data_IF_998247432650
#
_entry.id   IF_998247432650
#
_cell.length_a   1.000
_cell.length_b   1.000
_cell.length_c   1.000
_cell.angle_alpha   90.00
_cell.angle_beta   90.00
_cell.angle_gamma   90.00
#
_symmetry.space_group_name_H-M   'P 1'
#
loop_
_entity.id
_entity.type
_entity.pdbx_description
1 polymer ?
#
# COMPACT_ATOMS: atom_id res chain seq x y z
N UNK A 1 83.23 21.46 -49.11
CA UNK A 1 81.76 20.38 -49.76
C UNK A 1 81.65 20.08 -48.02
N UNK A 2 80.77 20.57 -47.86
CA UNK A 2 80.26 20.82 -46.61
C UNK A 2 79.08 19.50 -46.42
N UNK A 3 79.25 18.56 -45.89
CA UNK A 3 77.64 17.44 -45.23
C UNK A 3 77.16 18.53 -44.28
N UNK A 4 75.72 18.45 -44.56
CA UNK A 4 75.13 18.78 -43.48
C UNK A 4 74.90 17.41 -43.16
N UNK A 5 74.43 16.69 -41.78
CA UNK A 5 73.40 16.20 -41.44
C UNK A 5 72.26 16.20 -40.51
N UNK A 6 71.38 16.52 -41.35
CA UNK A 6 70.02 16.25 -40.48
C UNK A 6 69.93 15.19 -39.41
N UNK A 7 69.45 15.55 -38.25
CA UNK A 7 69.29 14.32 -37.12
C UNK A 7 67.82 14.55 -37.12
N UNK A 8 66.50 13.67 -37.08
CA UNK A 8 65.13 13.49 -37.39
C UNK A 8 65.30 13.12 -35.71
N UNK A 9 64.70 13.87 -35.10
CA UNK A 9 63.74 13.49 -33.86
C UNK A 9 62.86 12.90 -33.75
N UNK A 10 62.48 11.87 -33.80
CA UNK A 10 60.96 10.66 -33.50
C UNK A 10 60.49 11.09 -31.97
N UNK A 11 59.40 11.97 -31.85
CA UNK A 11 58.73 12.51 -30.61
C UNK A 11 57.62 11.20 -30.57
N UNK A 12 57.81 10.20 -30.09
CA UNK A 12 56.83 8.67 -29.78
C UNK A 12 56.23 9.64 -28.41
N UNK A 13 55.12 9.66 -28.90
CA UNK A 13 54.14 10.38 -27.90
C UNK A 13 53.13 9.08 -27.50
N UNK A 14 53.31 8.72 -26.40
CA UNK A 14 52.58 7.18 -25.97
C UNK A 14 51.15 8.01 -25.36
N UNK A 15 49.99 8.28 -25.89
CA UNK A 15 48.55 7.85 -25.64
C UNK A 15 48.42 7.05 -24.25
N UNK A 16 48.62 7.83 -23.27
CA UNK A 16 48.12 6.78 -21.83
C UNK A 16 46.44 6.82 -22.24
N UNK A 17 45.58 5.78 -22.78
CA UNK A 17 44.50 5.77 -22.81
C UNK A 17 43.96 5.12 -21.19
N UNK A 18 44.08 6.34 -19.94
CA UNK A 18 43.10 6.04 -19.13
C UNK A 18 41.56 5.50 -19.49
N UNK A 19 41.54 4.13 -19.96
CA UNK A 19 39.94 3.51 -20.10
C UNK A 19 39.47 3.62 -18.11
N UNK A 20 38.62 4.70 -18.35
CA UNK A 20 38.11 5.18 -16.77
C UNK A 20 37.17 3.44 -16.91
N UNK A 21 37.77 2.40 -15.96
CA UNK A 21 36.55 1.28 -15.82
C UNK A 21 35.24 1.76 -15.33
N UNK A 22 34.03 1.62 -16.48
CA UNK A 22 32.75 2.40 -16.06
C UNK A 22 32.62 1.06 -15.07
N UNK A 23 32.38 1.95 -13.60
CA UNK A 23 32.01 1.01 -12.16
C UNK A 23 30.59 0.52 -12.73
N UNK A 24 30.73 -0.64 -12.82
CA UNK A 24 29.32 -1.66 -12.96
C UNK A 24 29.09 -1.54 -11.81
N UNK A 25 27.78 -2.39 -11.67
CA UNK A 25 26.84 -2.01 -10.40
C UNK A 25 27.12 -3.30 -9.98
N UNK A 26 27.58 -3.06 -8.60
CA UNK A 26 28.00 -4.18 -7.23
C UNK A 26 27.02 -4.30 -5.79
N UNK A 27 26.05 -5.02 -5.41
CA UNK A 27 25.80 -5.01 -3.85
C UNK A 27 26.55 -4.85 -3.33
N UNK A 28 27.85 -5.24 -3.17
CA UNK A 28 28.52 -4.90 -1.81
C UNK A 28 29.12 -3.50 -1.84
N UNK A 29 28.79 -2.75 -2.86
CA UNK A 29 29.18 -0.88 -3.44
C UNK A 29 28.82 -0.15 -1.70
N UNK A 30 28.25 -0.42 -1.05
CA UNK A 30 27.96 -0.04 0.41
C UNK A 30 28.12 -0.73 1.48
N UNK A 31 29.46 -1.72 1.59
CA UNK A 31 29.45 -2.46 2.40
C UNK A 31 30.04 -2.04 3.76
N UNK A 32 29.39 -2.73 4.60
CA UNK A 32 30.05 -1.99 6.11
C UNK A 32 28.69 -0.92 6.50
N UNK A 33 27.89 -0.14 5.73
CA UNK A 33 27.06 0.75 6.15
C UNK A 33 25.81 0.32 6.99
N UNK A 34 25.16 1.37 8.20
CA UNK A 34 23.83 0.49 8.86
C UNK A 34 22.93 1.67 8.24
N UNK A 35 22.27 1.11 8.23
CA UNK A 35 21.26 2.26 7.74
C UNK A 35 19.68 1.75 8.66
N UNK A 36 18.65 2.46 9.22
CA UNK A 36 17.78 2.79 10.00
C UNK A 36 16.87 3.17 9.21
N UNK A 37 15.45 2.17 9.56
CA UNK A 37 14.20 1.61 8.75
C UNK A 37 13.18 1.82 9.90
N UNK A 38 12.25 2.36 9.03
CA UNK A 38 10.50 2.26 10.05
C UNK A 38 9.58 1.87 8.78
N UNK A 39 9.22 0.65 9.92
CA UNK A 39 8.12 0.13 8.92
C UNK A 39 6.69 0.23 9.98
N UNK A 40 5.29 0.09 9.12
CA UNK A 40 4.14 0.01 9.72
C UNK A 40 4.24 -1.74 10.30
N UNK A 41 3.34 -1.89 11.33
CA UNK A 41 2.82 -3.00 11.60
C UNK A 41 2.34 -3.80 10.42
N UNK A 42 2.28 -4.20 9.10
CA UNK A 42 1.35 -4.11 7.77
C UNK A 42 1.73 -6.10 7.50
N UNK A 43 0.64 -6.55 7.06
CA UNK A 43 1.18 -7.90 6.17
C UNK A 43 2.45 -7.99 5.31
N UNK A 44 2.76 -6.58 4.40
CA UNK A 44 3.96 -6.85 3.78
C UNK A 44 5.27 -6.57 4.72
N UNK A 45 4.91 -6.00 5.71
CA UNK A 45 6.45 -6.23 6.53
C UNK A 45 6.40 -7.24 7.22
N UNK A 46 5.35 -8.00 7.29
CA UNK A 46 5.99 -9.88 8.13
C UNK A 46 6.49 -10.49 6.84
N UNK A 47 5.99 -10.09 5.86
CA UNK A 47 5.88 -10.80 4.61
C UNK A 47 7.86 -11.12 4.41
N UNK A 48 8.37 -9.72 4.38
CA UNK A 48 9.41 -9.17 4.10
C UNK A 48 10.75 -9.19 5.29
N UNK A 49 10.29 -9.06 6.09
CA UNK A 49 11.31 -9.18 7.67
C UNK A 49 12.15 -10.38 7.87
N UNK A 50 11.58 -11.43 7.76
CA UNK A 50 12.38 -12.97 7.08
C UNK A 50 13.36 -12.89 6.44
N UNK A 51 13.25 -12.03 4.98
CA UNK A 51 14.22 -11.94 4.11
C UNK A 51 15.76 -10.87 4.41
N UNK A 52 15.35 -10.14 5.25
CA UNK A 52 16.25 -8.92 5.52
C UNK A 52 17.93 -9.86 6.07
N UNK A 53 18.03 -10.71 6.50
CA UNK A 53 19.26 -11.19 6.35
C UNK A 53 19.73 -11.80 5.67
N UNK A 54 18.97 -12.35 4.50
CA UNK A 54 19.69 -12.38 3.14
C UNK A 54 20.12 -10.83 2.39
N UNK A 55 19.25 -10.14 2.30
CA UNK A 55 20.31 -8.74 2.18
C UNK A 55 21.64 -8.50 2.90
N UNK A 56 21.31 -8.54 4.11
CA UNK A 56 22.90 -8.01 4.88
C UNK A 56 23.64 -8.68 4.18
N UNK A 57 23.64 -10.55 3.89
CA UNK A 57 24.76 -10.92 3.69
C UNK A 57 25.01 -11.21 2.16
N UNK A 58 23.91 -10.55 1.20
CA UNK A 58 24.54 -10.27 0.12
C UNK A 58 25.06 -8.96 -0.18
N UNK A 59 25.15 -7.89 0.54
CA UNK A 59 25.39 -6.44 0.80
C UNK A 59 26.29 -6.23 1.37
N UNK A 60 27.02 -6.82 2.62
CA UNK A 60 27.23 -6.20 4.05
C UNK A 60 26.95 -4.94 4.56
N UNK A 61 25.46 -4.61 3.97
CA UNK A 61 24.91 -3.34 4.38
C UNK A 61 24.19 -3.39 6.00
N UNK A 62 23.75 -3.07 6.71
CA UNK A 62 23.49 -3.83 7.99
C UNK A 62 22.07 -2.79 8.30
N UNK A 63 20.91 -3.69 8.37
CA UNK A 63 19.52 -2.83 8.56
C UNK A 63 18.80 -3.40 10.02
N UNK A 64 18.69 -1.72 10.37
CA UNK A 64 17.82 -1.85 11.65
C UNK A 64 16.75 -1.40 11.58
N UNK A 65 16.00 -2.19 11.65
CA UNK A 65 14.31 -1.77 11.61
C UNK A 65 13.32 -1.67 12.93
N UNK A 66 12.80 -0.98 12.90
CA UNK A 66 11.98 -0.72 14.16
C UNK A 66 10.56 -0.78 12.94
N UNK A 67 9.33 -1.67 14.25
CA UNK A 67 7.93 -1.62 13.57
C UNK A 67 7.01 -1.33 14.77
N UNK A 68 6.42 -0.64 13.78
CA UNK A 68 5.17 0.42 14.79
C UNK A 68 3.34 0.10 14.68
N UNK A 69 2.76 0.27 15.45
CA UNK A 69 1.14 -0.12 15.08
C UNK A 69 1.05 1.41 14.03
N UNK A 70 0.05 1.20 12.93
CA UNK A 70 -0.30 2.42 12.04
C UNK A 70 0.01 3.78 12.52
N UNK A 71 -0.97 4.05 13.68
CA UNK A 71 -0.91 5.41 14.24
C UNK A 71 0.08 5.59 14.74
N UNK A 72 1.05 4.86 15.69
CA UNK A 72 2.20 5.22 15.91
C UNK A 72 3.41 5.91 15.20
N UNK A 73 3.87 4.48 14.11
CA UNK A 73 4.56 4.33 13.35
C UNK A 73 3.74 6.07 12.41
N UNK A 74 3.15 6.06 11.74
CA UNK A 74 2.87 7.66 11.55
C UNK A 74 3.37 8.53 11.94
N UNK A 75 2.87 9.15 13.54
CA UNK A 75 3.43 9.92 14.03
C UNK A 75 4.81 9.96 14.42
N UNK A 76 5.94 8.65 14.59
CA UNK A 76 7.00 8.63 14.76
C UNK A 76 7.76 8.98 13.45
N UNK A 77 7.51 8.69 12.20
CA UNK A 77 7.88 9.16 10.78
C UNK A 77 7.53 10.74 10.77
N UNK A 78 6.77 11.29 10.82
CA UNK A 78 6.69 12.62 10.77
C UNK A 78 7.40 13.32 11.88
N UNK A 79 7.73 12.77 13.07
CA UNK A 79 8.58 13.56 14.09
C UNK A 79 10.20 13.71 13.78
N UNK A 80 10.40 12.09 13.28
CA UNK A 80 11.98 12.36 12.79
C UNK A 80 11.74 12.97 11.64
N UNK A 81 11.07 13.05 10.29
CA UNK A 81 11.30 13.67 9.41
C UNK A 81 11.62 15.18 9.92
N UNK A 82 10.68 15.92 10.75
CA UNK A 82 10.42 17.12 10.92
C UNK A 82 11.32 17.27 12.00
N UNK A 83 12.35 16.70 12.24
CA UNK A 83 13.51 17.05 13.05
C UNK A 83 14.56 17.26 12.21
N UNK A 84 14.57 16.49 11.04
CA UNK A 84 15.68 16.68 10.70
C UNK A 84 17.09 15.91 10.48
N UNK A 85 17.44 15.22 12.16
CA UNK A 85 18.11 14.72 12.29
C UNK A 85 18.93 13.53 11.69
N UNK A 86 18.62 12.86 10.62
CA UNK A 86 19.13 12.33 9.64
C UNK A 86 19.19 11.08 10.18
N UNK A 87 18.98 10.47 11.19
CA UNK A 87 18.75 9.25 11.70
C UNK A 87 17.94 7.82 11.09
N UNK A 88 17.01 8.83 10.42
CA UNK A 88 16.26 8.15 10.04
C UNK A 88 16.03 7.61 7.79
N UNK A 89 16.53 6.50 8.01
CA UNK A 89 17.13 6.41 6.19
C UNK A 89 15.94 5.92 5.13
N UNK A 90 14.83 4.83 5.66
CA UNK A 90 13.82 4.45 5.18
C UNK A 90 12.63 4.16 5.76
N UNK A 91 11.28 4.23 5.09
CA UNK A 91 9.96 4.33 5.71
C UNK A 91 9.28 4.08 4.96
N UNK A 92 8.36 3.16 5.12
CA UNK A 92 6.72 3.51 4.68
C UNK A 92 6.18 4.30 4.41
N UNK A 93 5.49 4.53 3.37
CA UNK A 93 4.80 5.65 2.83
C UNK A 93 3.75 5.26 2.02
N UNK A 94 2.42 6.35 2.51
CA UNK A 94 1.16 6.15 1.56
C UNK A 94 0.93 7.51 0.74
N UNK A 95 1.76 7.22 -0.30
CA UNK A 95 1.41 8.42 -1.17
C UNK A 95 0.18 9.97 -1.42
N UNK A 96 -1.07 9.07 -1.20
CA UNK A 96 -2.04 9.80 -1.41
C UNK A 96 -2.21 9.76 0.15
N UNK A 97 -1.70 9.46 0.77
CA UNK A 97 -1.86 10.29 2.67
C UNK A 97 -0.90 11.44 3.01
N UNK A 98 0.01 10.56 2.83
CA UNK A 98 1.23 12.09 3.64
C UNK A 98 1.93 12.59 2.33
N UNK A 99 2.11 11.92 1.09
CA UNK A 99 3.15 12.23 0.32
C UNK A 99 3.65 13.57 -0.31
N UNK A 100 1.86 14.29 -0.25
CA UNK A 100 1.82 15.81 -0.63
C UNK A 100 2.74 16.79 0.80
N UNK A 101 2.33 16.19 2.10
CA UNK A 101 2.79 17.02 3.00
C UNK A 101 4.53 17.00 2.62
N UNK A 102 4.61 15.62 2.84
CA UNK A 102 6.27 15.60 3.12
C UNK A 102 7.15 15.96 1.88
N UNK A 103 6.20 15.87 0.51
CA UNK A 103 7.36 16.72 -0.47
C UNK A 103 7.35 18.11 -0.29
N UNK A 104 5.91 19.08 0.30
CA UNK A 104 6.11 20.18 -0.04
C UNK A 104 6.82 20.77 1.47
N UNK A 105 7.59 20.02 2.50
CA UNK A 105 7.98 20.19 3.40
C UNK A 105 9.54 19.62 2.96
N UNK A 106 9.75 19.26 1.94
CA UNK A 106 10.85 18.99 1.15
C UNK A 106 12.17 17.84 2.15
N UNK A 107 11.04 17.06 2.70
CA UNK A 107 11.65 15.61 3.70
C UNK A 107 12.13 14.43 2.87
N UNK A 108 11.81 14.72 1.63
CA UNK A 108 11.64 13.27 0.40
C UNK A 108 12.50 13.87 -0.51
N UNK A 109 13.61 12.21 -0.69
CA UNK A 109 14.54 12.33 -1.75
C UNK A 109 13.86 11.44 -2.81
N UNK A 110 13.85 12.74 -4.19
CA UNK A 110 13.46 12.40 -4.87
C UNK A 110 14.52 10.78 -5.67
N UNK A 111 13.81 9.86 -6.22
CA UNK A 111 14.21 8.83 -6.55
C UNK A 111 14.38 8.83 -8.18
N UNK A 112 14.14 9.46 -9.06
CA UNK A 112 14.19 9.39 -10.39
C UNK A 112 15.32 9.09 -10.70
N UNK A 113 16.99 9.99 -10.01
CA UNK A 113 18.11 9.96 -10.54
C UNK A 113 18.71 8.45 -10.19
N UNK A 114 18.44 7.74 -8.43
CA UNK A 114 18.94 6.27 -8.65
C UNK A 114 18.55 5.78 -9.76
N UNK A 115 16.88 5.67 -10.33
CA UNK A 115 16.74 4.90 -10.76
C UNK A 115 16.77 4.51 -11.87
N UNK A 116 17.32 5.86 -12.51
CA UNK A 116 18.08 5.85 -13.97
C UNK A 116 19.76 5.62 -13.96
N UNK A 117 20.15 5.81 -12.81
CA UNK A 117 21.45 5.13 -12.57
C UNK A 117 21.84 4.00 -12.79
N UNK A 118 22.44 3.43 -13.99
CA UNK A 118 23.07 2.14 -14.43
C UNK A 118 24.11 1.12 -12.84
N UNK A 119 25.06 2.28 -12.19
CA UNK A 119 25.78 2.21 -10.93
C UNK A 119 24.67 1.30 -10.18
N UNK A 120 23.38 2.02 -9.93
CA UNK A 120 22.48 2.08 -8.48
C UNK A 120 21.52 1.11 -8.93
N UNK A 121 21.16 0.89 -10.11
CA UNK A 121 19.82 0.17 -10.32
C UNK A 121 20.43 -0.68 -11.78
N UNK A 122 20.49 -2.25 -11.44
CA UNK A 122 20.82 -3.35 -13.04
C UNK A 122 19.31 -3.28 -13.50
N UNK A 123 19.88 -3.31 -14.86
CA UNK A 123 18.54 -3.97 -15.54
C UNK A 123 17.22 -4.68 -15.24
N UNK A 124 17.77 -5.81 -14.74
CA UNK A 124 17.04 -6.79 -14.08
C UNK A 124 15.78 -6.34 -12.98
N UNK A 125 16.41 -5.01 -12.48
CA UNK A 125 15.37 -4.45 -11.25
C UNK A 125 13.80 -4.03 -11.84
N UNK A 126 13.85 -4.03 -13.63
CA UNK A 126 12.48 -3.86 -14.58
C UNK A 126 11.56 -2.78 -14.09
N UNK A 127 11.84 -1.38 -13.57
CA UNK A 127 10.83 -0.61 -13.59
C UNK A 127 9.61 -0.80 -14.00
N UNK A 128 9.79 -0.95 -15.29
CA UNK A 128 8.55 -1.12 -16.38
C UNK A 128 7.28 -2.47 -16.26
N UNK A 129 8.14 -3.09 -14.94
CA UNK A 129 7.50 -4.14 -14.41
C UNK A 129 6.42 -3.52 -13.04
N UNK A 130 6.32 -2.34 -13.16
CA UNK A 130 5.45 -2.03 -12.28
C UNK A 130 3.97 -1.63 -12.71
N UNK A 131 3.29 -2.06 -11.84
CA UNK A 131 1.52 -1.18 -12.63
C UNK A 131 2.01 0.11 -12.66
N UNK A 132 1.13 0.60 -14.01
CA UNK A 132 1.24 2.33 -13.97
C UNK A 132 0.48 3.17 -13.18
N UNK A 133 -0.71 2.39 -12.44
CA UNK A 133 -1.68 3.06 -11.32
C UNK A 133 -0.30 3.37 -10.03
N UNK A 134 0.19 2.34 -9.73
CA UNK A 134 1.46 2.31 -8.31
C UNK A 134 2.74 2.93 -8.61
N UNK A 135 2.86 3.36 -9.61
CA UNK A 135 4.13 4.27 -9.95
C UNK A 135 3.45 6.23 -9.99
N UNK A 136 2.54 5.91 -11.11
CA UNK A 136 2.03 7.59 -10.88
C UNK A 136 1.23 7.64 -9.09
N UNK A 137 0.95 6.77 -8.58
CA UNK A 137 0.04 7.50 -7.49
C UNK A 137 1.91 7.91 -6.62
N UNK A 138 2.62 6.88 -6.77
CA UNK A 138 4.07 7.14 -6.22
C UNK A 138 4.82 9.06 -6.86
N UNK A 139 3.96 9.08 -7.64
CA UNK A 139 4.95 10.57 -8.31
C UNK A 139 4.30 11.53 -8.16
N UNK A 140 4.90 12.69 -6.99
CA UNK A 140 4.50 13.53 -6.55
C UNK A 140 4.78 14.70 -7.19
N UNK A 141 4.12 15.89 -7.55
CA UNK A 141 5.01 17.06 -8.03
C UNK A 141 5.72 16.83 -9.51
N UNK A 142 5.56 15.71 -10.48
CA UNK A 142 6.75 15.27 -11.08
C UNK A 142 8.12 14.61 -10.54
N UNK A 143 8.06 14.28 -9.04
CA UNK A 143 9.05 13.59 -8.59
C UNK A 143 8.69 11.64 -8.18
N UNK A 144 9.25 10.73 -8.30
CA UNK A 144 9.13 9.92 -8.08
C UNK A 144 9.54 9.52 -6.43
N UNK A 145 8.34 9.74 -5.42
CA UNK A 145 9.05 9.48 -3.90
C UNK A 145 9.46 8.20 -2.83
N UNK A 146 8.84 7.03 -3.94
CA UNK A 146 8.96 5.90 -3.43
C UNK A 146 8.53 4.88 -4.11
N UNK A 147 8.93 3.70 -4.06
CA UNK A 147 9.42 2.41 -4.83
C UNK A 147 8.16 1.66 -4.02
N UNK A 148 7.31 1.26 -5.13
CA UNK A 148 5.65 0.27 -4.25
C UNK A 148 6.39 -0.56 -4.24
N UNK A 149 5.18 -1.29 -3.05
CA UNK A 149 5.71 -2.71 -2.20
C UNK A 149 4.43 -3.42 -2.27
N UNK A 150 3.30 -2.75 -2.23
CA UNK A 150 2.10 -3.40 -2.50
C UNK A 150 1.03 -2.53 -3.15
N UNK A 151 0.20 -3.36 -3.60
CA UNK A 151 -1.03 -2.47 -4.48
C UNK A 151 -2.51 -3.40 -3.85
N UNK A 152 -3.05 -2.24 -3.10
CA UNK A 152 -4.31 -2.90 -2.51
C UNK A 152 -5.79 -2.87 -3.15
N UNK A 153 -6.49 -3.17 -3.13
CA UNK A 153 -8.10 -2.84 -3.76
C UNK A 153 -8.68 -3.42 -2.83
N UNK A 154 -10.07 -2.14 -2.69
CA UNK A 154 -11.23 -2.80 -1.38
C UNK A 154 -11.80 -3.35 -2.46
N UNK A 155 -11.91 -5.11 -1.92
CA UNK A 155 -13.06 -6.40 -1.86
C UNK A 155 -13.50 -6.27 -0.56
N UNK A 156 -14.95 -7.50 -1.23
CA UNK A 156 -15.99 -7.54 -0.44
C UNK A 156 -15.21 -8.89 -0.31
N UNK A 157 -15.14 -9.17 1.41
CA UNK A 157 -14.86 -10.94 2.34
C UNK A 157 -16.52 -10.93 2.13
N UNK A 158 -16.26 -12.49 2.44
CA UNK A 158 -17.70 -13.04 2.49
C UNK A 158 -17.71 -14.44 3.09
N UNK A 159 -18.12 -14.91 4.43
CA UNK A 159 -18.77 -16.35 5.07
C UNK A 159 -19.10 -17.18 3.77
N UNK A 160 -18.57 -18.10 2.76
CA UNK A 160 -19.14 -18.71 1.79
C UNK A 160 -20.09 -19.96 2.51
N UNK A 161 -19.80 -20.32 3.72
CA UNK A 161 -20.81 -21.59 4.95
C UNK A 161 -22.12 -20.51 4.92
N UNK A 162 -22.34 -19.13 5.75
CA UNK A 162 -23.17 -18.83 5.68
C UNK A 162 -23.87 -18.46 4.88
N UNK A 163 -23.09 -17.74 4.01
CA UNK A 163 -24.23 -17.07 2.15
C UNK A 163 -24.79 -19.19 2.08
N UNK A 164 -24.24 -19.85 2.29
CA UNK A 164 -24.61 -20.80 0.99
C UNK A 164 -25.53 -21.30 2.07
N UNK A 165 -25.16 -21.94 3.40
CA UNK A 165 -26.38 -22.09 4.99
C UNK A 165 -27.69 -21.56 4.74
N UNK A 166 -27.91 -20.17 4.41
CA UNK A 166 -28.91 -19.22 4.63
C UNK A 166 -29.16 -18.79 2.89
N UNK A 167 -28.91 -19.48 1.79
CA UNK A 167 -29.06 -19.04 0.73
C UNK A 167 -29.10 -17.69 0.26
N UNK A 168 -28.23 -16.66 0.87
CA UNK A 168 -28.07 -15.43 0.18
C UNK A 168 -26.90 -15.58 -0.90
N UNK A 169 -27.35 -14.39 -1.99
CA UNK A 169 -26.37 -14.21 -3.22
C UNK A 169 -25.50 -13.38 -2.80
N UNK A 170 -24.22 -13.69 -3.35
CA UNK A 170 -23.01 -12.62 -3.12
C UNK A 170 -23.41 -11.23 -3.49
N UNK A 171 -23.60 -10.40 -3.25
CA UNK A 171 -23.86 -9.25 -3.30
C UNK A 171 -23.28 -8.49 -4.41
N UNK A 172 -23.84 -7.25 -5.42
CA UNK A 172 -23.23 -7.28 -6.60
C UNK A 172 -23.47 -5.43 -6.36
N UNK A 173 -24.23 -4.60 -5.27
CA UNK A 173 -24.75 -3.68 -5.42
C UNK A 173 -24.87 -3.55 -4.26
N UNK A 174 -25.21 -2.41 -3.54
CA UNK A 174 -25.31 -2.11 -1.77
C UNK A 174 -26.58 -2.11 -1.94
N UNK A 175 -27.35 -1.97 -2.38
CA UNK A 175 -28.91 -2.60 -2.02
C UNK A 175 -29.00 -3.92 -1.69
N UNK A 176 -28.35 -4.90 -2.62
CA UNK A 176 -28.02 -6.56 -2.07
C UNK A 176 -26.79 -6.52 -1.10
N UNK A 177 -26.05 -5.86 -0.73
CA UNK A 177 -25.02 -6.01 0.64
C UNK A 177 -25.81 -5.25 1.58
N UNK A 178 -26.93 -4.52 1.50
CA UNK A 178 -27.88 -3.66 2.99
C UNK A 178 -28.66 -5.63 3.41
N UNK A 179 -29.04 -5.85 2.35
CA UNK A 179 -30.08 -6.95 1.96
C UNK A 179 -29.41 -8.20 2.78
N UNK A 180 -28.15 -8.64 2.19
CA UNK A 180 -27.22 -9.97 2.73
C UNK A 180 -26.71 -9.80 4.68
N UNK A 181 -26.82 -8.41 4.37
CA UNK A 181 -26.35 -8.09 6.04
C UNK A 181 -27.46 -7.83 6.63
N UNK A 182 -29.02 -7.68 6.71
CA UNK A 182 -29.79 -7.48 7.49
C UNK A 182 -30.25 -9.38 7.58
N UNK A 183 -30.16 -10.35 6.34
CA UNK A 183 -30.46 -11.84 6.56
C UNK A 183 -29.87 -12.75 7.15
N UNK A 184 -27.84 -11.91 6.95
CA UNK A 184 -27.18 -12.99 7.98
C UNK A 184 -26.76 -12.27 9.40
N UNK A 185 -27.39 -11.34 9.82
CA UNK A 185 -27.03 -10.44 11.09
C UNK A 185 -28.16 -11.39 11.73
N UNK A 186 -27.10 -11.90 13.23
CA UNK A 186 -27.22 -12.65 13.87
C UNK A 186 -27.37 -14.05 13.62
N UNK A 187 -27.07 -14.66 12.60
CA UNK A 187 -26.73 -15.83 12.19
C UNK A 187 -25.93 -16.57 12.59
N UNK A 188 -25.90 -17.88 13.37
CA UNK A 188 -24.63 -18.19 13.47
C UNK A 188 -23.79 -17.72 14.64
N UNK A 189 -24.44 -16.87 15.69
CA UNK A 189 -23.59 -15.70 16.56
C UNK A 189 -22.70 -14.81 15.69
N UNK A 190 -23.23 -14.63 14.31
CA UNK A 190 -22.14 -13.44 13.33
C UNK A 190 -23.15 -12.15 13.29
N UNK A 191 -22.08 -10.81 13.10
CA UNK A 191 -22.95 -9.57 12.41
C UNK A 191 -23.05 -9.71 11.63
N UNK A 192 -24.10 -9.03 10.79
CA UNK A 192 -24.50 -9.09 9.61
C UNK A 192 -23.43 -8.84 8.83
N UNK A 193 -22.54 -7.65 8.55
CA UNK A 193 -21.65 -6.93 8.37
C UNK A 193 -20.26 -5.58 9.33
N UNK A 194 -19.05 -6.09 8.94
CA UNK A 194 -18.20 -4.80 10.16
C UNK A 194 -17.38 -3.78 8.99
N UNK A 195 -17.60 -2.65 9.79
CA UNK A 195 -16.55 -1.85 8.60
C UNK A 195 -16.12 -1.01 9.73
N UNK A 196 -15.19 0.27 9.67
CA UNK A 196 -14.28 0.76 9.95
C UNK A 196 -15.12 1.74 10.41
N UNK A 197 -14.96 1.85 12.19
CA UNK A 197 -15.63 2.81 12.49
C UNK A 197 -14.68 3.90 13.64
N UNK A 198 -13.60 3.45 13.95
CA UNK A 198 -12.57 4.26 14.96
C UNK A 198 -11.61 5.46 13.69
N UNK A 199 -11.78 6.53 14.30
CA UNK A 199 -10.94 7.43 14.12
C UNK A 199 -10.67 7.34 12.28
N UNK A 200 -9.46 8.44 12.56
CA UNK A 200 -9.20 8.88 10.89
C UNK A 200 -9.25 7.26 9.76
N UNK A 201 -9.10 6.34 10.18
CA UNK A 201 -9.01 4.88 9.38
C UNK A 201 -10.53 5.10 8.79
N UNK A 202 -11.40 5.40 9.43
CA UNK A 202 -12.80 5.20 8.98
C UNK A 202 -12.91 6.08 7.67
N UNK A 203 -12.74 7.32 7.46
CA UNK A 203 -12.74 8.10 6.14
C UNK A 203 -12.11 7.36 4.99
N UNK A 204 -11.10 6.38 4.74
CA UNK A 204 -10.21 5.63 3.92
C UNK A 204 -12.00 4.37 3.47
N UNK A 205 -12.29 4.16 4.40
CA UNK A 205 -13.17 3.25 4.19
C UNK A 205 -14.89 3.83 3.88
N UNK A 206 -15.20 4.65 4.37
CA UNK A 206 -16.09 5.21 3.51
C UNK A 206 -15.95 6.17 2.52
N UNK A 207 -14.75 6.33 1.86
CA UNK A 207 -14.56 6.81 0.51
C UNK A 207 -15.17 6.31 -0.51
N UNK A 208 -15.08 4.79 -1.05
CA UNK A 208 -15.36 3.91 -1.94
C UNK A 208 -17.01 3.99 -1.86
N UNK A 209 -17.59 4.12 -0.58
CA UNK A 209 -18.79 4.29 -0.63
C UNK A 209 -19.47 6.02 -0.78
N UNK A 210 -18.68 7.06 -0.83
CA UNK A 210 -19.56 7.81 -0.86
C UNK A 210 -18.89 8.02 -2.76
N UNK A 211 -17.82 7.88 -3.00
CA UNK A 211 -17.96 7.60 -4.57
C UNK A 211 -18.92 6.70 -5.46
N UNK A 212 -19.68 5.55 -4.94
CA UNK A 212 -20.30 4.94 -5.32
C UNK A 212 -21.74 5.84 -4.94
N UNK A 213 -22.16 6.95 -4.45
CA UNK A 213 -23.04 7.61 -4.09
C UNK A 213 -22.56 8.64 -5.13
N UNK A 214 -21.50 9.27 -6.25
CA UNK A 214 -21.85 10.41 -6.60
C UNK A 214 -21.04 11.55 -5.87
N UNK A 215 -20.35 11.40 -4.42
CA UNK A 215 -19.99 12.30 -3.58
C UNK A 215 -18.18 12.42 -4.28
N UNK A 216 -17.72 13.52 -3.88
CA UNK A 216 -16.65 14.20 -3.77
C UNK A 216 -15.99 14.52 -2.77
N UNK A 217 -14.48 14.73 -2.61
CA UNK A 217 -13.97 15.66 -1.01
C UNK A 217 -14.45 16.77 -1.23
N UNK A 218 -13.52 16.98 -2.73
CA UNK A 218 -13.80 18.90 -2.74
C UNK A 218 -14.72 19.09 -4.01
N UNK A 219 -15.10 20.06 -4.18
CA UNK A 219 -15.78 20.57 -5.25
C UNK A 219 -15.53 22.44 -5.38
N UNK A 220 -14.92 22.65 -6.55
CA UNK A 220 -14.13 23.90 -6.75
C UNK A 220 -13.36 24.00 -5.88
N UNK A 221 -12.52 23.43 -5.28
CA UNK A 221 -11.55 23.62 -3.90
C UNK A 221 -12.02 23.59 -2.77
N UNK A 222 -13.20 23.83 -2.53
CA UNK A 222 -13.76 23.51 -1.00
C UNK A 222 -14.25 22.51 -0.88
N UNK A 223 -14.73 22.15 0.36
CA UNK A 223 -15.24 20.48 0.92
C UNK A 223 -16.26 20.43 0.49
N UNK A 224 -16.90 19.51 -0.23
CA UNK A 224 -17.74 18.93 -0.33
C UNK A 224 -18.63 18.07 0.52
N UNK A 225 -18.58 17.76 1.73
CA UNK A 225 -18.91 17.33 2.66
C UNK A 225 -20.09 16.99 3.15
N UNK A 226 -20.81 18.04 3.01
CA UNK A 226 -22.58 18.54 3.14
C UNK A 226 -23.87 18.45 1.61
N UNK A 227 -22.56 17.94 0.87
CA UNK A 227 -23.65 17.56 -0.66
C UNK A 227 -24.30 16.33 -0.21
N UNK A 228 -25.42 16.59 -0.89
CA UNK A 228 -26.45 15.49 -0.59
C UNK A 228 -26.14 14.11 -1.21
N UNK A 229 -25.59 13.33 -1.92
CA UNK A 229 -25.23 12.49 -2.39
C UNK A 229 -23.32 11.89 -1.37
N UNK A 230 -23.11 12.40 -0.55
CA UNK A 230 -22.05 12.51 0.79
C UNK A 230 -23.11 12.15 1.61
N UNK A 231 -24.01 13.06 1.78
CA UNK A 231 -25.29 12.68 3.65
C UNK A 231 -25.52 11.38 2.49
N UNK A 232 -26.19 11.18 2.10
CA UNK A 232 -26.77 9.56 1.45
C UNK A 232 -25.51 8.44 1.61
N UNK A 233 -24.08 8.35 1.06
CA UNK A 233 -23.65 7.46 1.53
C UNK A 233 -22.91 7.60 3.08
N UNK A 234 -22.74 8.48 3.38
CA UNK A 234 -22.79 8.70 5.00
C UNK A 234 -24.10 7.79 5.70
N UNK A 235 -25.35 8.16 5.13
CA UNK A 235 -26.56 7.91 5.83
C UNK A 235 -26.64 6.25 5.82
N UNK A 236 -25.98 5.59 4.18
CA UNK A 236 -25.82 4.52 4.25
C UNK A 236 -24.93 3.59 4.98
N UNK A 237 -23.38 4.08 4.94
CA UNK A 237 -22.29 3.65 5.48
C UNK A 237 -22.74 3.67 6.80
N UNK A 238 -23.60 4.67 7.59
CA UNK A 238 -23.61 4.48 9.10
C UNK A 238 -24.90 3.35 9.74
N UNK A 239 -25.75 3.52 8.85
CA UNK A 239 -26.70 2.75 8.90
C UNK A 239 -26.95 1.25 8.55
N UNK A 240 -25.51 0.57 7.75
CA UNK A 240 -25.31 -0.94 7.80
C UNK A 240 -24.57 -0.93 9.38
N UNK A 241 -23.82 -0.12 10.22
CA UNK A 241 -23.04 -0.81 11.07
C UNK A 241 -24.09 -0.38 12.22
N UNK A 242 -25.31 0.67 12.59
CA UNK A 242 -26.20 0.34 13.19
C UNK A 242 -27.35 -0.53 13.28
N UNK A 243 -27.51 -1.07 12.25
CA UNK A 243 -28.59 -1.93 11.84
C UNK A 243 -28.13 -3.50 12.00
N UNK A 244 -27.16 -3.68 11.55
CA UNK A 244 -26.39 -5.06 11.12
C UNK A 244 -24.35 -4.89 11.73
N UNK A 245 -24.22 -4.24 12.36
CA UNK A 245 -22.52 -3.95 12.58
C UNK A 245 -22.74 -4.50 14.69
N UNK A 246 -21.44 -4.68 14.08
CA UNK A 246 -21.32 -5.13 15.76
C UNK A 246 -21.50 -3.53 16.93
N UNK A 247 -21.97 -3.33 18.23
CA UNK A 247 -21.99 -2.43 19.34
C UNK A 247 -20.58 -1.85 19.06
N UNK A 248 -19.76 -2.18 18.95
CA UNK A 248 -18.31 -1.69 18.87
C UNK A 248 -17.61 -0.81 17.70
N UNK A 249 -18.94 -0.51 16.50
CA UNK A 249 -18.00 -0.40 15.68
C UNK A 249 -16.99 0.99 15.56
N UNK A 250 -17.45 1.68 16.28
CA UNK A 250 -17.17 3.46 16.67
C UNK A 250 -15.51 3.03 17.26
N UNK A 251 -15.21 1.63 17.90
CA UNK A 251 -13.63 1.53 18.38
C UNK A 251 -13.14 0.73 17.44
N UNK A 252 -13.58 -0.04 15.96
CA UNK A 252 -13.15 -0.47 15.34
C UNK A 252 -12.04 -0.35 13.94
N UNK A 253 -10.91 -0.73 13.62
CA UNK A 253 -10.26 0.05 12.82
C UNK A 253 -10.45 -1.75 12.04
N UNK A 254 -9.10 -1.46 11.18
CA UNK A 254 -9.12 -2.91 9.92
C UNK A 254 -8.95 -4.25 11.06
N UNK A 255 -7.65 -3.79 12.18
CA UNK A 255 -7.33 -5.11 13.15
C UNK A 255 -8.45 -5.78 13.60
N UNK A 256 -9.07 -5.17 14.07
CA UNK A 256 -10.64 -5.29 15.02
C UNK A 256 -11.28 -6.35 13.95
N UNK A 257 -11.52 -5.76 13.18
CA UNK A 257 -12.54 -6.12 11.95
C UNK A 257 -12.15 -7.46 11.36
N UNK A 258 -10.82 -7.87 11.12
CA UNK A 258 -10.32 -8.59 10.71
C UNK A 258 -10.28 -10.09 11.82
N UNK A 259 -9.61 -9.61 13.17
CA UNK A 259 -9.82 -10.66 13.93
C UNK A 259 -11.13 -10.70 14.27
N UNK A 260 -12.08 -10.37 14.42
CA UNK A 260 -13.66 -10.69 14.54
C UNK A 260 -13.91 -11.27 13.29
N UNK A 261 -13.98 -11.29 11.77
CA UNK A 261 -13.97 -11.90 11.14
C UNK A 261 -13.56 -13.39 11.10
N UNK A 262 -11.97 -13.29 11.40
CA UNK A 262 -11.29 -14.80 11.25
C UNK A 262 -11.17 -15.66 12.34
N UNK A 263 -12.23 -14.89 13.61
CA UNK A 263 -12.99 -15.91 14.57
C UNK A 263 -14.51 -15.89 14.37
N UNK A 264 -14.80 -15.99 13.18
CA UNK A 264 -16.28 -16.49 12.58
C UNK A 264 -17.33 -15.49 13.10
N UNK A 265 -17.25 -13.93 13.64
CA UNK A 265 -18.16 -13.38 14.06
C UNK A 265 -18.84 -12.55 13.34
N UNK A 266 -18.21 -12.56 12.47
CA UNK A 266 -18.74 -11.29 11.01
C UNK A 266 -18.97 -12.54 9.49
N UNK A 267 -20.42 -11.67 9.28
CA UNK A 267 -20.43 -12.86 8.09
C UNK A 267 -19.90 -11.98 6.64
N UNK A 268 -19.57 -10.30 7.14
CA UNK A 268 -18.82 -10.33 5.44
C UNK A 268 -18.55 -8.65 6.17
N UNK A 269 -17.12 -8.02 5.35
CA UNK A 269 -16.98 -6.63 5.60
C UNK A 269 -16.16 -6.72 3.89
N UNK A 270 -16.13 -5.24 3.96
CA UNK A 270 -15.40 -4.81 2.50
C UNK A 270 -14.08 -4.10 3.19
N UNK A 271 -12.73 -4.63 2.49
CA UNK A 271 -11.66 -3.75 3.18
C UNK A 271 -10.47 -4.09 1.81
N UNK A 272 -9.30 -3.66 2.35
CA UNK A 272 -8.21 -4.04 1.36
C UNK A 272 -8.10 -5.25 1.36
N UNK A 273 -7.70 -5.62 0.31
CA UNK A 273 -7.60 -7.17 -0.39
C UNK A 273 -6.49 -7.70 0.51
N UNK A 274 -5.05 -7.28 0.79
CA UNK A 274 -4.20 -7.60 1.59
C UNK A 274 -4.83 -8.59 2.62
N UNK A 275 -5.78 -8.04 3.47
CA UNK A 275 -6.45 -8.88 4.81
C UNK A 275 -6.90 -10.55 4.73
N UNK A 276 -6.52 -10.76 3.12
CA UNK A 276 -6.64 -12.36 2.99
C UNK A 276 -5.49 -13.34 3.87
N UNK A 277 -4.17 -12.48 4.31
CA UNK A 277 -2.90 -12.64 4.98
C UNK A 277 -3.81 -12.69 6.43
N UNK A 278 -4.06 -12.65 7.05
CA UNK A 278 -4.85 -12.38 8.22
C UNK A 278 -5.99 -13.35 8.31
N UNK A 279 -7.27 -12.94 7.55
CA UNK A 279 -8.53 -13.90 7.95
C UNK A 279 -8.30 -15.58 6.96
N UNK A 280 -7.12 -15.70 6.38
CA UNK A 280 -6.63 -17.05 6.15
C UNK A 280 -5.56 -17.41 6.74
N UNK A 281 -5.50 -17.07 8.08
CA UNK A 281 -3.68 -17.24 8.49
C UNK A 281 -4.40 -18.28 9.32
N UNK A 282 -3.93 -20.11 8.97
CA UNK A 282 -4.33 -21.61 9.53
C UNK A 282 -3.76 -21.19 11.00
N UNK A 283 -3.02 -20.25 11.74
CA UNK A 283 -2.84 -20.39 13.13
C UNK A 283 -3.97 -19.11 13.97
N UNK A 284 -4.31 -18.47 13.49
CA UNK A 284 -4.90 -17.28 14.21
C UNK A 284 -6.63 -17.25 13.62
N UNK A 285 -6.71 -18.24 12.59
CA UNK A 285 -8.32 -18.28 11.76
C UNK A 285 -8.62 -19.51 11.95
N UNK A 286 -10.37 -19.26 12.38
CA UNK A 286 -11.60 -20.56 12.45
C UNK A 286 -11.98 -20.25 10.96
N UNK A 287 -12.13 -19.57 10.26
CA UNK A 287 -12.85 -19.59 8.55
C UNK A 287 -11.82 -19.89 7.67
N UNK A 288 -10.89 -19.98 7.66
CA UNK A 288 -9.81 -20.81 6.93
C UNK A 288 -10.42 -21.82 5.75
N UNK A 289 -10.91 -21.69 4.71
CA UNK A 289 -10.81 -22.33 3.84
C UNK A 289 -12.52 -21.85 3.08
N UNK A 290 -13.06 -21.15 4.08
CA UNK A 290 -14.68 -20.29 3.94
C UNK A 290 -14.63 -19.23 3.53
N UNK A 291 -13.61 -18.59 3.07
CA UNK A 291 -13.88 -17.05 2.95
C UNK A 291 -13.80 -16.79 1.07
N UNK A 292 -14.73 -16.31 0.95
CA UNK A 292 -14.95 -15.95 -0.28
C UNK A 292 -14.51 -14.32 -0.83
N UNK A 293 -14.21 -13.81 -1.89
CA UNK A 293 -13.88 -12.93 -1.95
C UNK A 293 -14.59 -12.50 -3.21
N UNK A 294 -15.27 -10.84 -3.32
CA UNK A 294 -16.13 -10.70 -4.57
C UNK A 294 -15.71 -9.18 -4.91
N UNK A 295 -15.76 -8.51 -6.17
CA UNK A 295 -15.70 -7.44 -6.37
C UNK A 295 -16.52 -6.46 -4.98
N UNK A 296 -15.44 -5.27 -4.61
CA UNK A 296 -16.88 -4.33 -4.11
C UNK A 296 -18.13 -3.85 -4.89
N UNK A 297 -18.77 -3.96 -4.02
CA UNK A 297 -20.45 -4.17 -4.50
C UNK A 297 -20.78 -2.26 -5.30
N UNK A 298 -21.20 -2.60 -6.12
CA UNK A 298 -21.53 -1.27 -7.44
C UNK A 298 -22.59 -0.53 -5.89
N UNK A 299 -22.42 1.13 -6.12
CA UNK A 299 -23.20 2.19 -5.92
C UNK A 299 -23.74 2.59 -7.11
N UNK A 300 -24.98 3.21 -6.32
CA UNK A 300 -25.83 4.20 -7.71
C UNK A 300 -24.60 4.52 -8.72
N UNK A 301 -23.80 5.42 -8.40
CA UNK A 301 -22.83 5.72 -9.35
C UNK A 301 -21.68 4.95 -9.94
N UNK A 302 -21.85 3.53 -9.77
CA UNK A 302 -21.19 2.77 -10.18
C UNK A 302 -20.31 2.20 -9.44
N UNK A 303 -19.07 0.87 -9.56
CA UNK A 303 -18.30 0.53 -8.83
C UNK A 303 -17.20 1.54 -8.64
N UNK A 304 -16.79 1.92 -7.46
CA UNK A 304 -15.76 3.08 -7.40
C UNK A 304 -14.52 2.55 -5.93
N UNK A 305 -14.21 1.31 -5.97
CA UNK A 305 -13.33 0.36 -5.04
C UNK A 305 -12.30 1.48 -4.92
N UNK A 306 -11.51 1.60 -3.37
CA UNK A 306 -9.75 2.38 -3.48
C UNK A 306 -9.06 1.04 -3.68
N UNK A 307 -7.78 2.08 -4.81
CA UNK A 307 -6.62 1.74 -4.63
C UNK A 307 -5.47 2.28 -3.61
N UNK A 308 -4.99 1.45 -3.02
CA UNK A 308 -4.03 1.91 -1.96
C UNK A 308 -2.70 1.20 -2.22
N UNK A 309 -1.59 2.10 -2.38
CA UNK A 309 -0.06 1.88 -2.76
C UNK A 309 0.54 1.54 -1.83
N UNK A 310 1.43 1.09 -0.65
CA UNK A 310 2.12 1.61 -0.13
C UNK A 310 3.60 1.05 -1.06
N UNK A 311 4.44 2.31 -0.49
CA UNK A 311 5.92 2.18 -0.84
C UNK A 311 7.00 2.50 0.28
N UNK A 312 8.06 2.16 -0.14
CA UNK A 312 9.46 2.37 0.56
C UNK A 312 9.44 3.99 -0.09
N UNK A 313 9.94 4.87 1.17
CA UNK A 313 10.48 6.32 0.77
C UNK A 313 11.80 6.37 1.29
N UNK A 314 12.90 7.21 0.73
CA UNK A 314 14.03 7.34 1.62
C UNK A 314 14.07 9.35 2.31
N UNK A 315 14.47 9.03 3.23
CA UNK A 315 14.27 10.67 4.07
C UNK A 315 15.38 11.42 3.05
N UNK A 316 14.77 12.44 3.16
CA UNK A 316 15.98 13.36 2.38
C UNK A 316 17.35 14.07 3.14
N UNK A 317 17.33 13.63 4.42
CA UNK A 317 18.17 13.84 5.62
C UNK A 317 19.06 12.99 5.68
N UNK A 318 18.71 11.53 5.01
CA UNK A 318 19.65 10.12 5.09
C UNK A 318 21.28 10.60 4.80
N UNK A 319 21.91 10.45 5.75
CA UNK A 319 23.43 9.72 5.14
C UNK A 319 23.81 9.17 4.55
N UNK A 320 23.12 7.69 3.99
CA UNK A 320 23.52 6.47 3.70
C UNK A 320 22.37 6.20 2.66
N UNK A 321 22.42 7.34 1.84
CA UNK A 321 21.58 7.28 0.96
C UNK A 321 21.39 6.12 -0.52
N UNK A 322 22.94 5.80 -1.12
CA UNK A 322 23.09 4.81 -1.60
C UNK A 322 22.50 3.56 -1.15
N UNK A 323 23.16 2.98 -0.03
CA UNK A 323 22.59 2.02 0.92
C UNK A 323 21.22 1.72 1.27
N UNK A 324 20.83 2.44 1.48
CA UNK A 324 19.04 3.06 1.59
C UNK A 324 18.43 2.67 0.11
N UNK A 325 18.91 3.11 -1.02
CA UNK A 325 18.27 2.47 -2.69
C UNK A 325 18.55 1.17 -2.61
N UNK A 326 19.99 0.59 -2.39
CA UNK A 326 20.11 -0.35 -2.47
C UNK A 326 19.06 -1.30 -1.47
N UNK A 327 18.75 -1.06 -0.59
CA UNK A 327 17.79 -2.07 0.17
C UNK A 327 16.29 -1.58 -0.21
N UNK A 328 15.76 -0.11 -0.85
CA UNK A 328 14.80 -0.10 -1.54
C UNK A 328 14.42 -1.14 -2.49
N UNK A 329 15.52 -0.55 -3.40
CA UNK A 329 15.42 -1.75 -4.67
C UNK A 329 15.26 -3.19 -4.33
N UNK A 330 16.04 -3.76 -3.85
CA UNK A 330 16.31 -5.27 -3.22
C UNK A 330 14.58 -5.51 -2.26
N UNK A 331 13.84 -4.85 -1.23
CA UNK A 331 12.54 -5.12 -1.08
C UNK A 331 11.18 -5.16 -1.88
N UNK A 332 11.65 -4.65 -2.98
CA UNK A 332 10.45 -4.27 -4.21
C UNK A 332 11.31 -4.67 -5.33
N UNK A 333 12.08 -5.72 -5.61
CA UNK A 333 12.24 -5.97 -6.34
C UNK A 333 11.26 -7.42 -7.34
N UNK A 334 11.68 -8.00 -8.71
CA UNK A 334 10.44 -9.14 -8.62
C UNK A 334 10.35 -10.43 -7.97
N UNK A 335 11.88 -10.71 -7.42
CA UNK A 335 11.58 -11.61 -6.41
C UNK A 335 11.28 -11.48 -5.19
N UNK A 336 11.39 -10.46 -4.59
CA UNK A 336 10.75 -10.34 -3.31
C UNK A 336 8.89 -9.85 -3.48
N UNK A 337 9.02 -9.12 -4.53
CA UNK A 337 7.42 -9.15 -5.08
C UNK A 337 6.95 -10.44 -5.07
N UNK A 338 7.41 -11.38 -5.27
CA UNK A 338 6.79 -12.31 -5.95
C UNK A 338 6.89 -13.48 -4.25
N UNK A 339 7.54 -13.26 -3.51
CA UNK A 339 7.95 -13.56 -1.83
C UNK A 339 6.68 -12.94 -1.63
N UNK A 340 6.40 -11.75 -1.26
CA UNK A 340 5.07 -11.15 -0.72
C UNK A 340 3.91 -11.60 -1.20
N UNK A 341 3.77 -12.03 -2.35
CA UNK A 341 2.06 -12.18 -2.99
C UNK A 341 2.26 -13.85 -2.94
N UNK A 342 2.94 -14.46 -2.74
CA UNK A 342 2.95 -16.07 -1.81
C UNK A 342 2.61 -16.02 -0.56
N UNK A 343 3.00 -15.13 0.28
CA UNK A 343 2.16 -14.42 1.61
C UNK A 343 1.00 -13.84 1.23
N UNK A 344 0.21 -14.09 0.32
CA UNK A 344 -1.01 -13.35 0.21
C UNK A 344 -1.00 -12.24 0.24
N UNK A 345 0.01 -10.62 -0.20
CA UNK A 345 0.32 -9.61 -0.18
C UNK A 345 0.37 -9.21 -1.48
N UNK A 346 -0.83 -8.33 -2.17
CA UNK A 346 -1.08 -8.01 -3.71
C UNK A 346 0.19 -7.33 -3.99
N UNK A 347 1.07 -8.26 -5.06
CA UNK A 347 2.09 -7.60 -5.79
C UNK A 347 2.04 -6.10 -6.65
N UNK A 348 2.75 -5.18 -6.56
CA UNK A 348 2.81 -4.24 -7.10
C UNK A 348 3.01 -4.14 -8.47
N UNK A 349 4.07 -5.29 -8.73
CA UNK A 349 4.39 -5.88 -9.82
C UNK A 349 3.30 -6.90 -10.98
N UNK A 350 3.54 -6.83 -11.79
CA UNK A 350 2.75 -7.82 -12.61
C UNK A 350 3.34 -8.97 -12.86
N UNK A 351 4.62 -9.18 -13.19
CA UNK A 351 5.48 -10.46 -13.07
C UNK A 351 5.22 -11.15 -11.84
N UNK A 352 4.80 -10.76 -10.51
CA UNK A 352 4.79 -11.66 -9.76
C UNK A 352 3.50 -12.84 -10.17
N UNK A 353 2.36 -11.58 -10.20
CA UNK A 353 1.41 -12.28 -10.72
C UNK A 353 1.14 -13.15 -11.57
N UNK A 354 2.04 -13.28 -12.17
CA UNK A 354 2.08 -14.04 -13.82
C UNK A 354 3.29 -15.40 -13.43
N UNK A 355 4.13 -15.31 -12.08
CA UNK A 355 4.59 -16.02 -12.08
C UNK A 355 4.22 -17.37 -12.12
N UNK A 356 4.81 -18.80 -12.85
CA UNK A 356 4.58 -20.15 -12.40
C UNK A 356 4.26 -20.54 -11.50
N UNK A 357 5.48 -19.89 -10.45
CA UNK A 357 5.53 -20.63 -9.02
C UNK A 357 3.65 -20.07 -8.36
N UNK A 358 3.79 -18.68 -8.42
CA UNK A 358 2.51 -18.26 -7.96
C UNK A 358 1.40 -18.97 -8.45
N UNK A 359 1.12 -19.35 -9.97
CA UNK A 359 -0.36 -20.23 -10.43
C UNK A 359 -0.22 -21.29 -9.98
N UNK A 360 0.61 -22.01 -9.43
CA UNK A 360 0.82 -23.44 -9.16
C UNK A 360 0.40 -23.11 -7.25
N UNK A 361 0.37 -21.93 -6.54
CA UNK A 361 0.50 -22.35 -5.17
C UNK A 361 -0.74 -21.59 -4.85
N UNK A 362 -1.28 -20.81 -5.67
CA UNK A 362 -2.41 -19.76 -5.64
C UNK A 362 -3.63 -20.74 -5.35
N UNK A 363 -4.09 -20.67 -3.53
CA UNK A 363 -5.22 -21.86 -2.87
C UNK A 363 -6.42 -20.37 -3.55
N UNK A 364 -6.47 -19.84 -3.92
CA UNK A 364 -7.59 -18.86 -4.21
C UNK A 364 -7.75 -17.72 -5.28
N UNK A 365 -7.27 -18.92 -6.42
CA UNK A 365 -7.58 -17.77 -7.92
C UNK A 365 -8.73 -16.66 -7.98
N UNK A 366 -9.94 -17.25 -6.82
CA UNK A 366 -10.79 -15.74 -7.18
C UNK A 366 -10.58 -14.60 -6.45
N UNK A 367 -9.67 -14.64 -5.42
CA UNK A 367 -9.05 -13.83 -4.94
C UNK A 367 -7.99 -12.92 -6.15
N UNK A 368 -7.22 -13.60 -6.21
CA UNK A 368 -6.26 -12.99 -7.66
C UNK A 368 -7.51 -12.26 -8.32
N UNK A 369 -8.12 -13.36 -9.30
CA UNK A 369 -8.75 -12.31 -10.60
C UNK A 369 -9.47 -11.21 -9.50
N UNK A 370 -10.43 -11.55 -8.55
CA UNK A 370 -11.28 -10.10 -8.22
C UNK A 370 -10.19 -8.78 -8.02
N UNK A 371 -8.82 -9.10 -7.48
CA UNK A 371 -7.77 -7.91 -6.85
C UNK A 371 -7.65 -7.31 -8.37
N UNK A 372 -7.16 -7.94 -9.59
CA UNK A 372 -6.01 -7.90 -10.66
C UNK A 372 -7.70 -7.08 -11.63
N UNK A 373 -9.18 -7.43 -11.36
CA UNK A 373 -10.47 -6.92 -12.23
C UNK A 373 -10.76 -5.36 -11.55
N UNK A 374 -10.51 -5.34 -10.32
CA UNK A 374 -10.81 -3.93 -9.41
C UNK A 374 -9.84 -2.90 -9.64
N UNK A 375 -8.49 -3.45 -10.39
CA UNK A 375 -7.31 -2.04 -11.14
C UNK A 375 -8.06 -1.09 -12.12
N UNK A 376 -8.98 -1.59 -12.62
CA UNK A 376 -9.81 -0.76 -13.49
C UNK A 376 -10.75 0.25 -13.70
N UNK A 377 -11.13 -0.11 -11.96
CA UNK A 377 -12.37 0.77 -11.72
C UNK A 377 -11.72 1.43 -10.23
N UNK A 378 -10.66 1.36 -10.06
CA UNK A 378 -10.15 1.62 -8.70
C UNK A 378 -9.45 3.23 -8.87
N UNK A 379 -9.87 3.61 -7.50
CA UNK A 379 -9.93 5.47 -7.11
C UNK A 379 -9.04 5.31 -6.11
N UNK A 380 -7.85 5.95 -6.88
CA UNK A 380 -6.98 6.50 -5.96
C UNK A 380 -6.84 7.14 -4.87
N UNK A 381 -7.87 8.62 -4.79
CA UNK A 381 -8.18 9.58 -4.47
C UNK A 381 -9.31 9.27 -2.86
N UNK A 382 -8.73 8.07 -2.51
CA UNK A 382 -9.44 7.34 -1.29
C UNK A 382 -9.07 8.62 0.25
N UNK A 383 -8.94 9.62 0.11
CA UNK A 383 -8.01 10.67 0.91
C UNK A 383 -8.56 11.87 0.19
N UNK A 384 -9.42 12.63 1.11
CA UNK A 384 -8.87 14.45 0.25
C UNK A 384 -7.23 14.62 0.04
N UNK A 385 -7.36 15.56 -1.18
CA UNK A 385 -6.34 15.88 -2.05
C UNK A 385 -5.81 17.18 -1.64
N UNK A 386 -5.69 17.33 0.13
CA UNK A 386 -5.10 18.11 0.96
C UNK A 386 -3.31 17.98 1.36
N UNK A 387 -3.13 18.91 1.94
CA UNK A 387 -1.64 18.72 2.66
C UNK A 387 -2.03 18.86 3.73
N UNK A 388 -2.86 19.27 4.58
CA UNK A 388 -3.47 18.85 5.67
C UNK A 388 -4.28 17.48 6.08
N UNK A 389 -4.07 16.90 5.21
CA UNK A 389 -4.75 15.57 5.13
C UNK A 389 -5.56 14.85 6.40
N UNK A 390 -4.36 14.34 7.25
CA UNK A 390 -4.20 14.05 8.93
C UNK A 390 -5.47 15.02 9.45
N UNK A 391 -5.68 16.41 9.46
CA UNK A 391 -6.37 16.97 10.53
C UNK A 391 -8.34 16.71 9.61
N UNK A 392 -7.84 16.82 8.08
CA UNK A 392 -9.50 16.78 7.80
C UNK A 392 -10.02 15.72 7.91
N UNK A 393 -8.98 14.34 7.84
CA UNK A 393 -9.73 13.31 7.89
C UNK A 393 -9.93 13.14 9.75
N UNK A 394 -9.65 13.80 10.52
CA UNK A 394 -10.05 13.96 12.14
C UNK A 394 -11.18 14.65 12.25
N UNK A 395 -11.24 15.68 11.52
CA UNK A 395 -12.65 16.16 11.06
C UNK A 395 -13.84 15.55 10.65
N UNK A 396 -13.86 14.97 9.76
CA UNK A 396 -14.36 13.99 9.26
C UNK A 396 -14.95 12.67 9.88
N UNK A 397 -13.80 12.10 10.62
CA UNK A 397 -14.43 11.27 11.50
C UNK A 397 -15.24 11.54 12.16
N UNK A 398 -15.50 12.70 12.95
CA UNK A 398 -16.72 13.01 13.92
C UNK A 398 -17.76 12.79 13.08
N UNK A 399 -18.07 13.24 12.05
CA UNK A 399 -19.31 13.36 11.22
C UNK A 399 -19.46 11.66 11.05
N UNK A 400 -18.87 10.85 10.90
CA UNK A 400 -18.98 9.16 10.80
C UNK A 400 -18.90 8.76 11.58
N UNK A 401 -18.58 8.92 12.94
CA UNK A 401 -18.92 8.64 14.59
C UNK A 401 -19.78 8.95 14.69
N UNK A 402 -20.53 10.32 15.07
CA UNK A 402 -21.87 11.05 14.86
C UNK A 402 -22.53 10.03 14.53
N UNK A 403 -22.88 9.80 13.13
CA UNK A 403 -23.60 9.22 12.25
C UNK A 403 -23.98 7.79 12.14
N UNK A 404 -22.96 6.58 12.88
CA UNK A 404 -22.86 5.65 13.63
C UNK A 404 -23.79 5.39 14.94
N UNK A 405 -23.60 6.26 15.80
CA UNK A 405 -24.23 6.59 17.18
C UNK A 405 -25.47 6.96 17.00
N UNK A 406 -26.27 7.85 16.01
CA UNK A 406 -27.07 8.33 15.55
C UNK A 406 -27.62 9.58 15.71
N UNK A 407 -26.38 10.24 15.46
CA UNK A 407 -26.60 11.74 15.61
C UNK A 407 -26.42 12.58 13.88
N UNK A 408 -27.57 13.35 14.04
CA UNK A 408 -27.74 13.95 12.70
C UNK A 408 -27.04 14.91 12.14
#
# INVERSE_FOLDING_TARGET
MSLSRTLTLSLVATLLSSQALAQTFSLEQEKGKTIRVLLNQHPWTNAILPFIPEFEKQTGIKVVVETFPESQFRQKVLVELASGAGSLDAFMLTPNQEGTLYSRSGWLEPLDAYLKNPKLTPSSYKPADFFNTTLSAANIQGNLIGLPVSIETTVLFYRKDLFEKYKVSVPRTFAQLEAAAKVLSGKDGAVGIALRGKGASSTSQFAPYMFGYGGTWLRDGKSNFSAPEVQKALGYYSGLLRNYGPASATSMSWQEITSLFAQGKVAMFTDASIFRSVVEDPKSSTVVGKVGYAPFPSGPNGRKPNVLTWTLAMSKSSANKNATWLFMQWASNPQNQLRALLADVPSARRSAWNAPAYKAQDKNPEWSKVNLAQLAYANPLWNPPVSSVGEVRDVMRQDIVGAIQGGS
#
